data_IF_373856953388
#
_entry.id   IF_373856953388
#
_cell.length_a   1.000
_cell.length_b   1.000
_cell.length_c   1.000
_cell.angle_alpha   90.00
_cell.angle_beta   90.00
_cell.angle_gamma   90.00
#
_symmetry.space_group_name_H-M   'P 1'
#
loop_
_entity.id
_entity.type
_entity.pdbx_description
1 polymer ?
#
# COMPACT_ATOMS: atom_id res chain seq x y z
N UNK A 1 -18.83 27.88 29.42
CA UNK A 1 -18.29 28.97 28.99
C UNK A 1 -16.80 28.35 28.15
N UNK A 2 -16.68 27.17 27.79
CA UNK A 2 -15.57 26.67 27.13
C UNK A 2 -15.23 26.57 26.12
N UNK A 3 -14.23 27.49 25.42
CA UNK A 3 -13.99 27.65 23.97
C UNK A 3 -12.85 26.59 23.37
N UNK A 4 -14.00 26.01 22.42
CA UNK A 4 -13.55 25.07 21.73
C UNK A 4 -12.45 25.60 20.60
N UNK A 5 -11.21 24.67 20.76
CA UNK A 5 -10.25 25.22 20.08
C UNK A 5 -10.43 24.56 18.64
N UNK A 6 -10.31 24.80 17.65
CA UNK A 6 -10.25 24.18 15.90
C UNK A 6 -8.82 23.80 15.56
N UNK A 7 -8.64 22.50 16.02
CA UNK A 7 -7.85 21.89 15.21
C UNK A 7 -8.48 21.58 13.77
N UNK A 8 -7.71 22.63 12.61
CA UNK A 8 -7.74 22.25 11.66
C UNK A 8 -6.67 20.97 11.26
N UNK A 9 -7.15 19.62 11.11
CA UNK A 9 -6.65 18.69 10.32
C UNK A 9 -6.21 19.08 8.82
N UNK A 10 -5.63 19.72 8.56
CA UNK A 10 -5.27 19.82 6.91
C UNK A 10 -4.93 18.40 6.73
N UNK A 11 -5.36 17.75 6.25
CA UNK A 11 -5.74 16.33 5.11
C UNK A 11 -4.80 17.15 3.84
N UNK A 12 -3.84 16.99 3.47
CA UNK A 12 -3.37 16.86 2.25
C UNK A 12 -3.69 16.61 1.58
N UNK A 13 -4.96 16.28 1.21
CA UNK A 13 -5.62 15.78 -0.41
C UNK A 13 -5.12 16.89 -1.46
N UNK A 14 -4.22 15.71 -1.77
CA UNK A 14 -3.43 16.42 -2.94
C UNK A 14 -4.86 16.38 -4.47
N UNK A 15 -5.27 17.56 -3.83
CA UNK A 15 -6.00 17.93 -5.20
C UNK A 15 -5.44 19.17 -6.13
N UNK A 16 -4.21 18.17 -6.98
CA UNK A 16 -3.32 19.05 -7.82
C UNK A 16 -3.88 19.00 -9.13
N UNK A 17 -4.88 19.52 -9.92
CA UNK A 17 -5.29 19.87 -11.25
C UNK A 17 -5.09 18.90 -12.15
N UNK A 18 -5.89 18.36 -13.00
CA UNK A 18 -6.13 17.06 -13.51
C UNK A 18 -5.01 17.29 -14.96
N UNK A 19 -4.18 18.13 -14.57
CA UNK A 19 -2.64 18.62 -15.87
C UNK A 19 -1.66 17.90 -15.43
N UNK A 20 -1.46 17.71 -14.11
CA UNK A 20 -0.28 16.87 -13.70
C UNK A 20 0.03 16.06 -13.57
N UNK A 21 -1.32 14.86 -13.50
CA UNK A 21 -1.00 13.45 -13.83
C UNK A 21 0.30 12.94 -14.95
N UNK A 22 -0.13 13.56 -15.82
CA UNK A 22 0.84 12.81 -17.05
C UNK A 22 2.60 13.40 -16.64
N UNK A 23 2.35 14.94 -15.87
CA UNK A 23 4.14 15.09 -16.11
C UNK A 23 4.35 14.12 -14.47
N UNK A 24 3.91 14.17 -13.84
CA UNK A 24 4.51 13.00 -12.16
C UNK A 24 4.74 11.95 -12.96
N UNK A 25 3.27 11.18 -13.60
CA UNK A 25 4.04 10.10 -13.95
C UNK A 25 5.28 9.96 -14.88
N UNK A 26 5.64 10.97 -15.87
CA UNK A 26 7.21 11.10 -16.52
C UNK A 26 8.20 11.42 -15.86
N UNK A 27 8.21 11.86 -14.50
CA UNK A 27 8.77 12.12 -13.74
C UNK A 27 9.19 10.96 -12.71
N UNK A 28 8.16 10.32 -12.56
CA UNK A 28 8.70 8.91 -11.86
C UNK A 28 9.27 7.77 -12.76
N UNK A 29 8.69 7.84 -13.80
CA UNK A 29 9.53 6.63 -14.85
C UNK A 29 10.75 7.19 -14.88
N UNK A 30 11.61 8.59 -15.24
CA UNK A 30 12.93 8.78 -15.46
C UNK A 30 13.43 8.69 -14.20
N UNK A 31 12.40 9.23 -12.98
CA UNK A 31 13.57 8.79 -11.59
C UNK A 31 13.66 6.96 -11.25
N UNK A 32 12.65 5.56 -11.64
CA UNK A 32 12.70 4.80 -11.92
C UNK A 32 14.11 4.30 -12.81
N UNK A 33 13.83 4.92 -13.81
CA UNK A 33 14.98 4.14 -14.71
C UNK A 33 16.21 5.26 -14.39
N UNK A 34 16.63 5.77 -13.41
CA UNK A 34 17.98 6.60 -13.50
C UNK A 34 18.25 5.81 -11.99
N UNK A 35 17.23 5.17 -11.22
CA UNK A 35 17.79 4.56 -9.86
C UNK A 35 17.94 2.82 -10.68
N UNK A 36 17.03 2.40 -11.13
CA UNK A 36 17.51 0.70 -11.96
C UNK A 36 18.47 0.97 -12.72
N UNK A 37 19.44 1.92 -13.37
CA UNK A 37 20.74 2.25 -13.84
C UNK A 37 21.73 2.08 -12.96
N UNK A 38 21.54 3.18 -11.75
CA UNK A 38 22.71 3.27 -10.97
C UNK A 38 22.44 1.65 -10.28
N UNK A 39 21.35 1.16 -9.79
CA UNK A 39 21.16 0.25 -9.02
C UNK A 39 22.55 -0.90 -9.72
N UNK A 40 22.01 -1.16 -11.10
CA UNK A 40 22.71 -1.89 -12.05
C UNK A 40 24.26 -2.09 -11.92
N UNK A 41 24.61 -0.52 -12.15
CA UNK A 41 25.92 0.05 -12.17
C UNK A 41 26.24 -0.59 -10.63
N UNK A 42 26.40 -0.53 -9.32
CA UNK A 42 26.62 -0.45 -8.30
C UNK A 42 26.45 -1.82 -8.45
N UNK A 43 26.02 -2.76 -8.69
CA UNK A 43 25.67 -4.37 -8.29
C UNK A 43 26.91 -4.58 -8.92
N UNK A 44 27.06 -4.31 -10.13
CA UNK A 44 28.17 -4.76 -11.52
C UNK A 44 29.68 -4.53 -10.41
N UNK A 45 29.69 -3.36 -9.89
CA UNK A 45 30.73 -2.49 -9.38
C UNK A 45 31.17 -3.41 -8.03
N UNK A 46 30.20 -3.85 -7.46
CA UNK A 46 30.40 -4.33 -6.00
C UNK A 46 30.86 -6.07 -6.36
N UNK A 47 29.67 -6.81 -6.95
CA UNK A 47 30.23 -7.89 -7.42
C UNK A 47 31.60 -8.31 -8.60
N UNK A 48 31.12 -8.13 -9.22
CA UNK A 48 31.55 -8.44 -11.08
C UNK A 48 33.12 -7.87 -10.51
N UNK A 49 33.71 -6.83 -10.66
CA UNK A 49 34.31 -5.65 -11.14
C UNK A 49 35.27 -5.51 -9.61
N UNK A 50 34.38 -5.87 -8.74
CA UNK A 50 35.28 -5.93 -7.16
C UNK A 50 36.20 -4.45 -6.75
N UNK A 51 35.16 -3.60 -7.21
CA UNK A 51 35.60 -2.28 -7.50
C UNK A 51 35.67 -1.69 -6.25
N UNK A 52 36.55 -0.35 -5.91
CA UNK A 52 36.52 -0.13 -4.55
C UNK A 52 35.39 1.03 -4.03
N UNK A 53 35.44 0.38 -2.80
CA UNK A 53 34.11 1.03 -1.65
C UNK A 53 33.16 2.15 -2.38
N UNK A 54 33.90 3.34 -3.05
CA UNK A 54 33.84 4.59 -3.16
C UNK A 54 32.27 4.80 -4.61
N UNK A 55 32.91 3.60 -5.59
CA UNK A 55 32.23 3.84 -6.52
C UNK A 55 30.89 2.64 -6.74
N UNK A 56 31.39 1.89 -5.56
CA UNK A 56 29.69 1.04 -5.53
C UNK A 56 28.76 1.54 -4.80
N UNK A 57 29.45 2.33 -3.90
CA UNK A 57 28.66 3.28 -2.97
C UNK A 57 27.81 4.55 -3.40
N UNK A 58 28.50 4.73 -4.40
CA UNK A 58 27.95 6.13 -4.42
C UNK A 58 26.74 5.88 -5.86
N UNK A 59 27.28 4.92 -6.67
CA UNK A 59 26.23 4.01 -7.45
C UNK A 59 24.68 3.59 -6.70
N UNK A 60 24.76 3.27 -5.30
CA UNK A 60 24.12 3.00 -4.52
C UNK A 60 23.23 4.21 -3.97
N UNK A 61 24.34 4.84 -3.43
CA UNK A 61 23.60 6.18 -2.70
C UNK A 61 22.57 7.12 -4.08
N UNK A 62 23.27 7.68 -5.11
CA UNK A 62 22.26 7.82 -6.06
C UNK A 62 21.33 7.33 -6.72
N UNK A 63 21.25 5.60 -6.60
CA UNK A 63 19.81 4.61 -6.83
C UNK A 63 18.78 4.75 -5.84
N UNK A 64 19.30 5.29 -4.50
CA UNK A 64 18.27 5.46 -3.39
C UNK A 64 17.93 7.07 -3.20
N UNK A 65 18.73 7.90 -3.69
CA UNK A 65 18.10 9.32 -3.43
C UNK A 65 17.15 9.33 -4.78
N UNK A 66 17.46 8.64 -5.65
CA UNK A 66 16.39 8.90 -7.46
C UNK A 66 15.00 8.21 -6.63
N UNK A 67 14.62 7.38 -5.73
CA UNK A 67 13.67 6.84 -5.48
C UNK A 67 12.81 6.52 -4.11
N UNK A 68 14.04 6.46 -3.24
CA UNK A 68 13.83 6.53 -1.69
C UNK A 68 13.60 7.95 -1.14
N UNK A 69 14.12 9.45 -1.91
CA UNK A 69 14.24 10.21 -1.29
C UNK A 69 12.87 10.98 -1.14
N UNK A 70 11.43 10.48 -1.71
CA UNK A 70 10.14 10.64 -1.53
C UNK A 70 10.25 10.24 -0.44
N UNK A 71 9.76 9.05 -0.12
CA UNK A 71 9.39 8.30 0.61
C UNK A 71 9.72 8.57 2.31
N UNK A 72 11.44 8.61 2.11
CA UNK A 72 11.68 9.39 3.48
C UNK A 72 11.51 10.76 3.48
N UNK A 73 11.08 11.32 2.73
CA UNK A 73 10.26 12.88 3.21
C UNK A 73 9.00 12.39 3.31
N UNK A 74 8.33 11.88 3.23
CA UNK A 74 6.54 11.41 3.16
C UNK A 74 7.09 11.01 5.05
N UNK A 75 7.67 9.99 4.94
CA UNK A 75 7.82 9.57 6.34
C UNK A 75 8.02 10.39 7.08
N UNK A 76 8.93 11.38 7.21
CA UNK A 76 9.06 12.43 7.93
C UNK A 76 8.33 13.54 7.91
N UNK A 77 7.37 13.93 7.00
CA UNK A 77 6.25 14.85 6.95
C UNK A 77 4.99 14.42 8.17
N UNK A 78 4.83 12.79 7.91
CA UNK A 78 3.51 11.81 8.36
C UNK A 78 4.20 12.03 10.18
N UNK A 79 5.83 12.03 10.39
CA UNK A 79 6.11 11.44 11.79
C UNK A 79 5.46 13.19 12.29
N UNK A 80 5.39 14.32 11.62
CA UNK A 80 5.05 16.03 12.16
C UNK A 80 3.71 15.86 12.56
N UNK A 81 3.24 15.32 11.41
CA UNK A 81 1.78 15.17 11.57
C UNK A 81 1.04 14.13 12.01
N UNK A 82 2.08 13.40 13.41
CA UNK A 82 1.63 12.60 14.46
C UNK A 82 1.33 11.19 14.21
N UNK A 83 1.18 10.86 12.54
CA UNK A 83 1.42 9.85 11.79
C UNK A 83 2.01 8.89 12.04
N UNK A 84 3.15 8.79 13.21
CA UNK A 84 4.25 8.07 13.24
C UNK A 84 4.19 6.50 12.85
N UNK A 85 3.63 5.83 13.01
CA UNK A 85 3.00 4.01 12.56
C UNK A 85 2.31 3.91 11.32
N UNK A 86 3.47 4.26 10.03
CA UNK A 86 2.99 4.35 8.62
C UNK A 86 3.92 3.03 7.82
N UNK A 87 3.72 2.70 6.40
CA UNK A 87 4.54 2.04 5.63
C UNK A 87 5.75 3.17 5.23
N UNK A 88 5.48 4.01 4.93
CA UNK A 88 6.78 4.98 4.75
C UNK A 88 7.75 4.95 6.08
N UNK A 89 7.32 4.99 7.13
CA UNK A 89 8.08 5.04 8.43
C UNK A 89 8.63 3.36 8.16
N UNK A 90 8.03 2.86 8.29
CA UNK A 90 8.71 0.98 8.25
C UNK A 90 9.63 1.24 7.26
N UNK A 91 9.53 1.27 6.02
CA UNK A 91 10.49 1.31 4.33
C UNK A 91 11.39 2.35 5.01
N UNK A 92 11.22 3.48 5.33
CA UNK A 92 12.39 4.56 5.56
C UNK A 92 13.81 3.65 6.59
N UNK A 93 12.99 2.98 7.89
CA UNK A 93 13.88 2.58 8.91
C UNK A 93 14.70 1.41 8.25
N UNK A 94 14.12 0.84 7.72
CA UNK A 94 14.69 -0.77 7.11
C UNK A 94 15.51 -0.27 6.00
N UNK A 95 15.03 0.38 4.98
CA UNK A 95 16.29 0.44 4.35
C UNK A 95 16.92 1.31 4.70
N UNK A 96 17.22 2.39 5.37
CA UNK A 96 18.14 3.06 6.22
C UNK A 96 19.07 2.43 6.97
N UNK A 97 18.51 1.23 7.81
CA UNK A 97 18.85 0.86 8.96
C UNK A 97 19.57 -0.30 8.30
N UNK A 98 19.16 -0.87 6.81
CA UNK A 98 20.65 -1.66 6.12
C UNK A 98 21.42 -1.26 5.39
N UNK A 99 21.30 0.65 4.93
CA UNK A 99 23.06 0.82 5.21
C UNK A 99 24.26 1.24 5.99
N UNK A 100 23.15 1.18 7.18
CA UNK A 100 24.16 1.68 8.26
C UNK A 100 24.80 -0.14 8.69
N UNK A 101 24.04 -1.20 8.61
CA UNK A 101 24.59 -2.58 8.64
C UNK A 101 25.80 -3.24 7.28
N UNK A 102 25.83 -2.14 5.72
CA UNK A 102 27.02 -2.59 4.80
C UNK A 102 25.66 -2.98 3.80
N UNK A 103 24.89 -3.29 4.06
CA UNK A 103 23.65 -3.82 3.19
C UNK A 103 23.57 -3.07 2.22
N UNK A 104 23.64 -2.23 1.09
CA UNK A 104 23.48 -1.40 0.65
C UNK A 104 22.59 -1.71 -0.78
N UNK A 105 22.64 -2.93 -1.47
CA UNK A 105 22.40 -3.43 -2.28
C UNK A 105 20.90 -3.57 -1.81
N UNK A 106 20.25 -4.45 -0.52
CA UNK A 106 19.00 -4.63 -0.30
C UNK A 106 18.27 -3.21 0.20
N UNK A 107 18.81 -2.51 1.11
CA UNK A 107 18.40 -0.95 0.84
C UNK A 107 17.42 -0.29 -0.54
N UNK A 108 18.34 -0.38 -0.84
CA UNK A 108 18.10 0.24 -2.86
C UNK A 108 16.84 -0.69 -3.35
N UNK A 109 17.20 -1.71 -2.95
CA UNK A 109 16.27 -3.19 -3.49
C UNK A 109 14.46 -3.16 -3.33
N UNK A 110 14.46 -2.88 -1.74
CA UNK A 110 13.59 -2.45 -1.29
C UNK A 110 12.73 -0.99 -1.62
N UNK A 111 13.43 -0.17 -2.11
CA UNK A 111 13.19 1.13 -2.24
C UNK A 111 12.10 1.10 -3.97
N UNK A 112 13.29 0.47 -4.41
CA UNK A 112 12.63 0.57 -6.15
C UNK A 112 11.74 -0.53 -5.79
N UNK A 113 11.68 -1.49 -5.56
CA UNK A 113 10.01 -2.82 -5.37
C UNK A 113 9.25 -1.90 -4.95
N UNK A 114 9.57 -1.14 -3.73
CA UNK A 114 8.08 -0.34 -3.48
C UNK A 114 7.80 0.57 -4.65
N UNK A 115 8.57 1.62 -4.95
CA UNK A 115 8.65 2.44 -5.74
C UNK A 115 7.86 1.98 -6.94
N UNK A 116 8.12 0.59 -7.50
CA UNK A 116 7.27 0.06 -8.54
C UNK A 116 6.23 -0.42 -8.28
N UNK A 117 5.63 -1.18 -7.04
CA UNK A 117 4.73 -1.33 -6.33
C UNK A 117 3.32 0.09 -6.31
N UNK A 118 4.06 1.05 -5.91
CA UNK A 118 3.49 2.68 -6.31
C UNK A 118 2.75 2.51 -7.09
N UNK A 119 3.67 3.29 -7.96
CA UNK A 119 3.25 2.98 -9.71
C UNK A 119 2.27 2.05 -10.01
N UNK A 120 2.59 1.09 -10.21
CA UNK A 120 1.45 -0.35 -10.21
C UNK A 120 0.08 0.18 -9.54
N UNK A 121 0.27 0.26 -8.75
CA UNK A 121 -0.65 0.34 -7.56
C UNK A 121 -1.75 1.68 -8.14
N UNK A 122 -0.78 2.70 -8.14
CA UNK A 122 -1.61 4.06 -8.34
C UNK A 122 -2.47 4.22 -10.10
N UNK A 123 -1.82 3.37 -11.01
CA UNK A 123 -2.01 3.19 -11.99
C UNK A 123 -3.60 2.44 -12.08
N UNK A 124 -3.87 1.18 -11.24
CA UNK A 124 -4.77 0.58 -10.75
C UNK A 124 -5.86 1.10 -10.26
N UNK A 125 -5.84 2.66 -9.60
CA UNK A 125 -6.55 3.29 -8.29
C UNK A 125 -6.86 3.96 -9.82
N UNK A 126 -6.25 4.79 -10.18
CA UNK A 126 -6.75 5.94 -11.10
C UNK A 126 -7.50 5.41 -12.26
N UNK A 127 -7.89 4.39 -12.68
CA UNK A 127 -8.40 3.64 -14.35
C UNK A 127 -9.66 3.16 -12.68
N UNK A 128 -9.84 2.99 -12.03
CA UNK A 128 -10.73 2.62 -11.23
C UNK A 128 -11.91 4.00 -11.04
N UNK A 129 -11.33 5.03 -10.37
CA UNK A 129 -11.71 6.38 -9.95
C UNK A 129 -12.05 7.25 -11.30
N UNK A 130 -11.42 6.95 -12.45
CA UNK A 130 -11.81 7.76 -13.92
C UNK A 130 -12.92 7.73 -14.75
N UNK A 131 -13.66 6.11 -13.68
CA UNK A 131 -14.78 5.70 -14.87
C UNK A 131 -16.15 6.58 -13.72
N UNK A 132 -16.28 6.32 -12.45
CA UNK A 132 -16.70 7.14 -11.43
C UNK A 132 -16.95 8.54 -12.09
N UNK A 133 -15.81 9.65 -12.26
CA UNK A 133 -15.62 10.83 -12.89
C UNK A 133 -16.17 11.08 -13.90
N UNK A 134 -15.96 10.15 -14.90
CA UNK A 134 -16.81 10.79 -16.18
C UNK A 134 -18.28 10.73 -16.23
N UNK A 135 -19.33 9.91 -15.00
CA UNK A 135 -20.34 9.98 -14.52
C UNK A 135 -20.70 10.84 -13.99
N UNK A 136 -19.99 11.19 -13.37
CA UNK A 136 -20.32 12.35 -12.00
C UNK A 136 -20.53 13.93 -13.09
N UNK A 137 -19.88 14.00 -14.64
CA UNK A 137 -19.76 15.26 -14.97
C UNK A 137 -20.96 14.99 -15.84
N UNK A 138 -20.90 14.00 -16.32
CA UNK A 138 -22.57 13.48 -17.51
C UNK A 138 -23.97 13.55 -16.33
N UNK A 139 -23.96 13.88 -15.25
CA UNK A 139 -25.14 13.61 -14.26
C UNK A 139 -25.56 15.36 -13.78
N UNK A 140 -24.43 16.27 -13.72
CA UNK A 140 -24.56 17.40 -13.63
C UNK A 140 -24.53 17.84 -11.88
N UNK A 141 -24.53 17.06 -11.69
CA UNK A 141 -24.47 17.35 -10.04
C UNK A 141 -23.30 16.80 -9.58
N UNK A 142 -22.42 17.51 -8.63
CA UNK A 142 -21.29 17.48 -8.27
C UNK A 142 -21.56 16.74 -7.00
N UNK A 143 -22.10 15.40 -6.21
CA UNK A 143 -22.12 14.71 -5.50
C UNK A 143 -20.70 14.71 -4.73
N UNK A 144 -20.08 15.36 -4.08
CA UNK A 144 -18.77 15.55 -3.24
C UNK A 144 -18.86 14.20 -2.40
N UNK A 145 -17.36 13.38 -3.43
CA UNK A 145 -16.95 12.17 -2.53
C UNK A 145 -16.75 12.69 -1.50
N UNK A 146 -17.27 12.83 -0.39
CA UNK A 146 -16.68 13.02 0.98
C UNK A 146 -16.76 11.53 1.28
N UNK A 147 -15.47 11.49 1.36
CA UNK A 147 -14.67 9.53 2.11
C UNK A 147 -15.92 10.12 3.63
N UNK A 148 -16.82 9.31 3.35
CA UNK A 148 -17.47 9.04 4.53
C UNK A 148 -16.11 8.88 5.86
N UNK A 149 -16.05 9.49 6.91
CA UNK A 149 -15.55 9.41 7.84
C UNK A 149 -15.98 8.49 8.94
N UNK A 150 -16.30 7.34 8.84
CA UNK A 150 -16.06 5.95 9.32
C UNK A 150 -14.67 5.32 9.27
N UNK A 151 -14.08 5.29 10.06
CA UNK A 151 -12.45 4.81 9.87
C UNK A 151 -12.97 3.31 9.24
N UNK A 152 -12.86 2.80 8.30
CA UNK A 152 -13.42 1.14 7.86
C UNK A 152 -12.17 0.77 8.99
N UNK A 153 -12.81 -0.85 9.35
CA UNK A 153 -12.19 -0.97 9.93
C UNK A 153 -10.47 -2.02 9.85
N UNK A 154 -10.85 -1.54 8.29
CA UNK A 154 -9.34 -1.86 8.12
C UNK A 154 -8.20 -0.84 8.00
N UNK A 155 -8.67 0.98 8.30
CA UNK A 155 -7.86 2.06 9.05
C UNK A 155 -7.54 2.05 10.24
N UNK A 156 -8.38 1.47 11.01
CA UNK A 156 -8.13 1.02 12.36
C UNK A 156 -6.97 0.33 12.49
N UNK A 157 -7.38 -1.08 11.87
CA UNK A 157 -6.74 -1.80 11.73
C UNK A 157 -4.63 -1.92 11.65
N UNK A 158 -4.76 -0.83 11.00
CA UNK A 158 -3.02 -0.19 10.67
C UNK A 158 -2.48 0.17 12.08
N UNK A 159 -3.39 1.07 12.31
CA UNK A 159 -3.01 1.76 13.89
C UNK A 159 -2.53 0.86 14.95
N UNK A 160 -2.97 -0.30 15.06
CA UNK A 160 -2.81 -1.07 15.53
C UNK A 160 -1.67 -2.48 15.40
N UNK A 161 -1.71 -2.67 14.03
CA UNK A 161 -0.94 -3.67 13.53
C UNK A 161 0.97 -3.32 13.46
N UNK A 162 0.99 -1.44 12.76
CA UNK A 162 2.22 -1.15 12.53
C UNK A 162 2.87 -1.48 13.97
N UNK A 163 2.34 -0.87 15.36
CA UNK A 163 3.21 -0.49 16.30
C UNK A 163 3.52 -1.94 16.40
N UNK A 164 2.78 -3.16 16.42
CA UNK A 164 3.19 -4.76 16.70
C UNK A 164 3.87 -5.28 15.95
N UNK A 165 4.12 -4.86 14.79
CA UNK A 165 5.23 -4.99 13.75
C UNK A 165 6.54 -4.54 14.63
N UNK A 166 6.65 -3.14 14.66
CA UNK A 166 7.80 -2.35 15.10
C UNK A 166 8.26 -3.00 16.51
N UNK A 167 6.99 -3.32 17.05
CA UNK A 167 7.46 -4.43 18.58
C UNK A 167 7.82 -5.29 18.49
N UNK A 168 7.54 -6.48 17.56
CA UNK A 168 7.97 -7.81 16.95
C UNK A 168 9.59 -7.62 16.18
N UNK A 169 9.73 -6.92 15.38
CA UNK A 169 11.14 -6.20 14.68
C UNK A 169 11.82 -6.22 15.90
N UNK A 170 11.69 -5.19 17.03
CA UNK A 170 12.82 -5.22 18.20
C UNK A 170 13.15 -6.20 18.74
N UNK A 171 12.10 -6.97 19.25
CA UNK A 171 12.34 -8.42 19.67
C UNK A 171 13.23 -9.57 19.32
N UNK A 172 12.50 -9.63 17.67
CA UNK A 172 14.01 -9.93 17.11
C UNK A 172 15.04 -9.81 17.06
N UNK A 173 15.40 -8.20 17.24
CA UNK A 173 16.69 -7.70 17.03
C UNK A 173 17.30 -8.44 18.51
N UNK A 174 16.70 -8.27 19.73
CA UNK A 174 17.59 -8.17 21.11
C UNK A 174 17.44 -9.39 21.39
N UNK A 175 16.23 -10.35 21.45
CA UNK A 175 15.82 -11.77 22.08
C UNK A 175 17.11 -12.46 21.74
N UNK A 176 17.54 -12.65 20.11
CA UNK A 176 18.82 -14.12 19.98
C UNK A 176 20.22 -13.67 20.01
N UNK A 177 20.89 -12.27 20.01
CA UNK A 177 21.68 -12.06 20.88
C UNK A 177 22.00 -12.11 22.45
N UNK A 178 21.05 -11.50 22.70
CA UNK A 178 21.33 -11.30 24.20
C UNK A 178 20.65 -12.35 24.91
N UNK A 179 19.81 -13.69 24.51
CA UNK A 179 19.72 -14.85 25.36
C UNK A 179 20.33 -15.91 24.35
N UNK A 180 20.79 -16.21 23.08
CA UNK A 180 21.43 -17.15 22.72
C UNK A 180 22.90 -16.82 21.90
N UNK A 181 23.40 -15.66 22.25
CA UNK A 181 24.67 -15.35 22.23
C UNK A 181 25.24 -15.39 20.92
N UNK A 182 24.10 -14.74 20.01
CA UNK A 182 24.09 -14.75 18.47
C UNK A 182 25.04 -13.21 18.09
N UNK A 183 25.23 -13.42 16.32
CA UNK A 183 25.78 -12.22 15.99
C UNK A 183 24.71 -11.10 16.05
N UNK A 184 25.08 -10.00 15.90
CA UNK A 184 24.45 -8.71 16.42
C UNK A 184 23.59 -8.30 14.90
N UNK A 185 25.03 -8.65 13.66
CA UNK A 185 24.67 -7.79 12.85
C UNK A 185 23.70 -8.82 11.71
N UNK A 186 23.66 -9.73 11.73
CA UNK A 186 22.42 -10.81 11.36
C UNK A 186 21.37 -10.72 11.82
N UNK A 187 20.71 -10.18 13.41
CA UNK A 187 19.65 -9.95 14.06
C UNK A 187 19.04 -8.62 13.97
N UNK A 188 20.26 -7.76 13.38
CA UNK A 188 19.72 -6.53 12.82
C UNK A 188 19.20 -6.22 11.49
N UNK A 189 19.48 -7.84 10.75
CA UNK A 189 19.04 -7.35 9.96
C UNK A 189 18.02 -8.39 9.44
N UNK A 190 17.74 -9.44 9.55
CA UNK A 190 16.71 -9.64 10.21
C UNK A 190 15.26 -9.46 11.14
N UNK A 191 15.83 -8.26 11.84
CA UNK A 191 14.79 -7.18 12.44
C UNK A 191 14.36 -6.20 11.03
N UNK A 192 15.15 -5.51 10.42
CA UNK A 192 14.69 -4.73 9.39
C UNK A 192 14.14 -5.52 8.09
N UNK A 193 14.47 -6.76 7.85
CA UNK A 193 13.52 -7.47 7.11
C UNK A 193 11.83 -7.66 7.29
N UNK A 194 11.64 -8.00 9.21
CA UNK A 194 10.71 -7.95 9.60
C UNK A 194 9.55 -6.30 9.53
N UNK A 195 10.68 -5.72 9.39
CA UNK A 195 9.60 -4.24 9.50
C UNK A 195 9.54 -3.90 7.87
N UNK A 196 9.94 -4.65 6.57
CA UNK A 196 9.47 -4.71 5.41
C UNK A 196 8.48 -5.97 5.18
N UNK A 197 8.73 -7.08 5.86
CA UNK A 197 7.61 -7.61 5.95
C UNK A 197 6.28 -7.49 6.14
N UNK A 198 6.15 -6.78 7.16
CA UNK A 198 5.56 -5.86 8.18
C UNK A 198 4.84 -4.89 8.10
N UNK A 199 4.93 -4.55 6.66
CA UNK A 199 3.96 -3.12 5.72
C UNK A 199 2.94 -3.71 5.21
N UNK A 200 1.76 -3.07 5.77
CA UNK A 200 0.13 -3.66 5.22
C UNK A 200 -0.50 -3.09 3.93
N UNK A 201 0.71 -2.67 2.80
CA UNK A 201 0.40 -2.38 1.61
C UNK A 201 -0.88 -2.82 0.88
N UNK A 202 -0.87 -4.16 1.16
CA UNK A 202 -1.74 -5.20 0.23
C UNK A 202 -3.45 -5.26 0.79
N UNK A 203 -3.46 -4.64 2.14
CA UNK A 203 -4.87 -4.83 2.86
C UNK A 203 -5.23 -3.40 2.35
N UNK A 204 -4.66 -2.48 2.91
CA UNK A 204 -4.67 -0.53 2.62
C UNK A 204 -5.22 -0.68 1.33
N UNK A 205 -4.49 -0.84 0.26
CA UNK A 205 -5.02 -0.84 -0.59
C UNK A 205 -5.69 -1.32 -1.59
N UNK A 206 -6.31 -2.93 -1.51
CA UNK A 206 -7.01 -3.77 -2.11
C UNK A 206 -7.82 -3.53 -1.57
N UNK A 207 -8.48 -3.13 -0.43
CA UNK A 207 -9.75 -3.42 0.27
C UNK A 207 -10.45 -1.90 -0.31
N UNK A 208 -10.21 -1.04 -0.56
CA UNK A 208 -11.04 -0.05 -1.21
C UNK A 208 -11.26 0.20 -2.32
N UNK A 209 -9.88 -0.53 -3.41
CA UNK A 209 -10.34 -0.65 -4.66
C UNK A 209 -10.92 -1.94 -4.85
N UNK A 210 -11.48 -3.14 -4.19
CA UNK A 210 -12.65 -4.13 -4.53
C UNK A 210 -13.61 -3.36 -3.85
N UNK A 211 -14.12 -2.07 -3.30
CA UNK A 211 -15.47 -1.55 -3.21
C UNK A 211 -15.60 -0.84 -4.19
N UNK A 212 -14.64 -0.05 -4.83
CA UNK A 212 -14.35 1.08 -5.87
C UNK A 212 -15.17 0.57 -7.29
N UNK A 213 -14.43 -1.55 -7.58
CA UNK A 213 -14.78 -1.63 -8.78
C UNK A 213 -16.30 -2.23 -8.54
N UNK A 214 -16.63 -2.43 -7.38
CA UNK A 214 -17.78 -3.12 -7.22
C UNK A 214 -19.08 -1.52 -7.22
N UNK A 215 -18.69 -0.21 -7.08
CA UNK A 215 -19.67 0.67 -7.33
C UNK A 215 -19.52 1.28 -8.60
N UNK A 216 -18.40 0.67 -9.75
CA UNK A 216 -18.30 1.12 -10.83
C UNK A 216 -18.85 -0.03 -11.78
N UNK A 217 -18.97 -1.35 -11.39
CA UNK A 217 -19.79 -2.07 -12.11
C UNK A 217 -21.39 -2.05 -11.72
N UNK A 218 -21.53 -1.19 -10.87
CA UNK A 218 -23.22 -0.86 -10.23
C UNK A 218 -23.40 0.37 -11.00
N UNK A 219 -22.71 1.45 -11.41
CA UNK A 219 -22.64 2.74 -11.95
C UNK A 219 -23.12 2.52 -13.75
N UNK A 220 -22.41 1.29 -14.15
CA UNK A 220 -22.66 0.71 -15.60
C UNK A 220 -24.13 0.45 -15.81
N UNK A 221 -24.65 0.28 -14.18
CA UNK A 221 -26.32 -0.46 -15.32
C UNK A 221 -27.21 0.32 -14.44
N UNK A 222 -26.85 1.83 -14.21
CA UNK A 222 -27.77 3.05 -13.56
C UNK A 222 -27.68 2.90 -12.34
N UNK A 223 -27.54 2.09 -11.27
CA UNK A 223 -27.33 2.08 -10.06
C UNK A 223 -26.26 2.84 -9.25
N UNK A 224 -26.39 3.92 -8.31
CA UNK A 224 -25.34 5.01 -8.16
C UNK A 224 -25.43 5.20 -7.16
N UNK A 225 -23.99 4.54 -6.04
CA UNK A 225 -23.50 4.31 -4.60
C UNK A 225 -22.29 5.48 -4.51
N UNK A 226 -22.84 6.20 -3.98
CA UNK A 226 -22.20 7.37 -3.38
C UNK A 226 -21.02 7.26 -1.91
N UNK A 227 -21.21 6.27 -1.26
CA UNK A 227 -20.18 5.32 -0.43
C UNK A 227 -19.52 4.25 -0.68
N UNK A 228 -18.38 3.95 -0.50
CA UNK A 228 -17.77 3.03 -0.36
C UNK A 228 -18.48 2.11 0.81
N UNK A 229 -19.01 2.15 2.17
CA UNK A 229 -19.01 1.94 2.85
C UNK A 229 -21.35 1.28 2.75
N UNK A 230 -21.18 2.04 2.06
CA UNK A 230 -22.57 1.76 2.07
C UNK A 230 -23.33 0.08 1.06
N UNK A 231 -22.07 0.01 0.00
CA UNK A 231 -22.59 -1.70 -0.16
C UNK A 231 -21.77 -2.40 1.33
N UNK A 232 -20.52 -2.18 2.31
CA UNK A 232 -20.82 -2.73 3.46
C UNK A 232 -21.91 -2.97 4.21
N UNK A 233 -22.11 -1.75 4.83
CA UNK A 233 -23.52 -1.93 4.98
C UNK A 233 -24.96 -2.54 4.68
N UNK A 234 -24.90 -2.37 3.11
CA UNK A 234 -26.41 -3.36 2.45
C UNK A 234 -25.80 -4.54 2.75
N UNK A 235 -24.71 -5.51 2.93
CA UNK A 235 -24.09 -6.68 2.93
C UNK A 235 -24.35 -7.32 4.16
N UNK A 236 -23.82 -6.31 5.39
CA UNK A 236 -24.60 -6.75 6.79
C UNK A 236 -26.04 -6.51 7.09
N UNK A 237 -26.27 -5.53 6.51
CA UNK A 237 -28.19 -5.61 7.37
C UNK A 237 -29.02 -5.92 6.75
N UNK A 238 -28.41 -6.36 5.50
CA UNK A 238 -29.55 -6.75 3.91
C UNK A 238 -30.45 -5.88 3.27
N UNK A 239 -30.41 -4.85 3.52
CA UNK A 239 -31.04 -3.48 3.34
C UNK A 239 -30.45 -2.27 2.83
N UNK A 240 -31.05 -1.67 1.93
CA UNK A 240 -30.79 -0.48 1.42
C UNK A 240 -30.32 0.80 2.03
N UNK A 241 -29.01 0.94 2.29
CA UNK A 241 -28.32 1.68 2.83
C UNK A 241 -28.83 3.40 1.96
N UNK A 242 -28.85 4.44 3.31
CA UNK A 242 -28.37 5.37 2.58
C UNK A 242 -27.14 5.71 1.51
N UNK A 243 -27.53 6.51 0.52
CA UNK A 243 -26.37 6.96 -0.66
C UNK A 243 -26.30 5.59 -1.54
N UNK A 244 -27.50 4.76 -1.54
CA UNK A 244 -27.47 3.81 -2.80
C UNK A 244 -29.18 4.36 -3.85
N UNK A 245 -28.61 5.04 -4.93
CA UNK A 245 -29.74 5.62 -5.55
C UNK A 245 -29.68 4.77 -6.73
N UNK A 246 -31.16 3.70 -7.29
CA UNK A 246 -31.66 3.08 -8.34
C UNK A 246 -32.50 3.43 -8.99
N UNK A 247 -31.99 3.82 -10.26
CA UNK A 247 -32.51 5.01 -11.34
C UNK A 247 -33.77 3.53 -11.86
N UNK A 248 -34.98 3.90 -11.50
CA UNK A 248 -36.14 3.18 -12.33
C UNK A 248 -36.12 1.35 -11.13
N UNK A 249 -36.59 1.90 -10.35
CA UNK A 249 -36.63 0.83 -9.33
C UNK A 249 -37.08 -0.94 -10.01
N UNK A 250 -36.13 -1.21 -10.53
CA UNK A 250 -36.76 -2.70 -10.89
C UNK A 250 -35.88 -4.06 -9.88
N UNK A 251 -36.86 -5.06 -9.74
CA UNK A 251 -36.12 -6.08 -8.79
C UNK A 251 -34.37 -6.70 -9.40
N UNK A 252 -34.32 -6.04 -10.51
CA UNK A 252 -33.30 -6.89 -11.15
C UNK A 252 -32.11 -5.93 -10.92
N UNK A 253 -32.06 -4.69 -10.64
CA UNK A 253 -30.92 -3.68 -10.13
C UNK A 253 -30.94 -4.12 -9.00
N UNK A 254 -31.74 -4.01 -7.67
CA UNK A 254 -31.54 -4.31 -6.65
C UNK A 254 -30.87 -5.79 -6.02
N UNK A 255 -31.18 -7.01 -6.82
CA UNK A 255 -30.50 -8.14 -6.80
C UNK A 255 -29.19 -7.95 -7.34
N UNK A 256 -28.94 -7.09 -7.78
CA UNK A 256 -27.49 -6.67 -8.85
C UNK A 256 -26.72 -6.07 -7.48
N UNK A 257 -27.18 -4.81 -6.95
CA UNK A 257 -26.86 -4.14 -5.90
C UNK A 257 -25.87 -5.20 -5.04
N UNK A 258 -26.98 -5.93 -4.83
CA UNK A 258 -26.91 -6.69 -3.57
C UNK A 258 -25.70 -8.15 -4.15
N UNK A 259 -26.03 -8.54 -5.21
CA UNK A 259 -24.08 -9.16 -5.32
C UNK A 259 -23.51 -8.72 -5.46
N UNK A 260 -23.25 -7.50 -5.94
CA UNK A 260 -22.16 -6.15 -6.10
C UNK A 260 -21.30 -6.07 -4.47
N UNK A 261 -22.35 -6.23 -3.85
CA UNK A 261 -21.87 -5.82 -2.14
C UNK A 261 -21.21 -7.17 -1.79
N UNK A 262 -21.92 -8.37 -1.93
CA UNK A 262 -21.54 -9.79 -1.47
C UNK A 262 -20.01 -9.54 -2.75
N UNK A 263 -19.93 -9.59 -3.24
CA UNK A 263 -18.96 -9.73 -3.94
C UNK A 263 -17.48 -9.11 -3.60
N UNK A 264 -18.05 -7.85 -3.75
CA UNK A 264 -16.74 -7.06 -2.76
C UNK A 264 -16.32 -7.36 -1.39
N UNK A 265 -17.28 -7.62 -0.65
CA UNK A 265 -16.53 -7.82 0.95
C UNK A 265 -16.36 -9.37 0.58
N UNK A 266 -16.36 -10.47 -0.21
CA UNK A 266 -15.86 -11.61 -0.29
C UNK A 266 -14.67 -11.71 -0.89
N UNK A 267 -14.13 -10.94 -1.88
CA UNK A 267 -12.89 -10.53 -2.81
C UNK A 267 -12.27 -9.79 -1.73
N UNK A 268 -12.99 -9.06 -0.67
CA UNK A 268 -11.83 -8.06 0.35
C UNK A 268 -11.34 -9.11 1.26
N UNK A 269 -12.25 -9.58 1.90
CA UNK A 269 -11.68 -10.60 2.88
C UNK A 269 -10.90 -11.82 2.09
N UNK A 270 -10.76 -12.12 1.09
CA UNK A 270 -10.06 -13.14 0.49
C UNK A 270 -8.78 -12.59 0.15
N UNK A 271 -8.76 -11.14 -0.23
CA UNK A 271 -7.25 -10.29 0.01
C UNK A 271 -6.58 -10.25 1.31
N UNK A 272 -7.36 -10.33 2.25
CA UNK A 272 -6.86 -9.95 3.57
C UNK A 272 -6.25 -11.47 4.18
N UNK A 273 -7.63 -12.58 3.85
CA UNK A 273 -6.57 -13.76 3.85
C UNK A 273 -5.46 -14.00 3.07
N UNK A 274 -5.59 -14.12 2.16
CA UNK A 274 -3.84 -14.27 1.75
C UNK A 274 -2.76 -13.56 1.94
N UNK A 275 -3.18 -11.82 2.03
CA UNK A 275 -2.19 -11.01 2.02
C UNK A 275 -1.41 -11.48 3.62
N UNK A 276 -2.12 -12.03 4.32
CA UNK A 276 -1.92 -12.14 6.03
C UNK A 276 -0.98 -13.21 6.03
N UNK A 277 -1.67 -14.34 5.40
CA UNK A 277 -1.54 -15.87 5.01
C UNK A 277 0.03 -16.04 4.35
N UNK A 278 0.48 -15.03 3.49
CA UNK A 278 1.31 -15.11 2.89
C UNK A 278 2.93 -14.57 3.35
N UNK A 279 2.25 -12.76 4.16
CA UNK A 279 3.43 -13.05 5.53
C UNK A 279 3.71 -13.24 6.67
N UNK A 280 3.08 -13.67 7.28
CA UNK A 280 2.91 -14.99 7.93
C UNK A 280 3.78 -16.29 7.78
N UNK A 281 4.06 -16.86 6.57
CA UNK A 281 4.54 -17.59 5.91
C UNK A 281 6.43 -17.33 5.86
N UNK A 282 6.51 -15.73 5.18
CA UNK A 282 7.62 -15.32 4.83
C UNK A 282 8.49 -15.00 5.94
N UNK A 283 7.49 -14.48 7.06
CA UNK A 283 7.85 -14.21 8.20
C UNK A 283 8.21 -15.18 8.77
N UNK A 284 7.63 -16.38 9.66
CA UNK A 284 8.36 -17.48 9.67
C UNK A 284 9.56 -17.92 9.54
N UNK A 285 9.49 -17.77 7.99
CA UNK A 285 11.13 -18.20 7.22
C UNK A 285 12.16 -17.31 7.50
N UNK A 286 11.73 -16.08 7.12
CA UNK A 286 13.05 -15.01 7.75
C UNK A 286 13.31 -15.24 9.61
N UNK A 287 12.39 -15.41 9.89
CA UNK A 287 12.58 -15.61 11.82
C UNK A 287 13.50 -16.54 11.90
N UNK A 288 12.95 -17.73 11.80
CA UNK A 288 13.35 -19.28 12.15
C UNK A 288 13.98 -20.14 10.98
N UNK A 289 13.62 -19.85 10.18
CA UNK A 289 14.53 -21.28 8.94
C UNK A 289 15.74 -20.89 8.34
N UNK A 290 16.68 -19.62 9.01
CA UNK A 290 18.16 -19.61 8.83
C UNK A 290 18.46 -18.94 6.97
N UNK A 291 19.57 -18.66 6.30
CA UNK A 291 20.33 -17.79 7.07
C UNK A 291 20.83 -16.80 5.45
N UNK A 292 19.74 -16.79 4.27
CA UNK A 292 19.96 -15.98 3.38
C UNK A 292 18.78 -15.55 2.84
N UNK A 293 17.40 -15.35 3.23
CA UNK A 293 16.47 -14.54 2.74
C UNK A 293 17.28 -13.45 2.34
N UNK A 294 16.93 -12.48 1.06
CA UNK A 294 17.37 -11.44 1.40
C UNK A 294 16.45 -10.44 1.38
N UNK A 295 16.33 -9.08 2.15
CA UNK A 295 15.48 -8.38 2.60
C UNK A 295 14.61 -7.99 1.24
N UNK A 296 15.03 -7.95 0.20
CA UNK A 296 14.40 -7.54 -1.10
C UNK A 296 13.23 -8.45 -1.51
N UNK A 297 13.61 -10.40 -1.04
CA UNK A 297 12.52 -10.95 -0.94
C UNK A 297 11.59 -10.49 -0.44
N UNK A 298 11.76 -10.03 0.97
CA UNK A 298 10.64 -9.76 1.93
C UNK A 298 9.91 -8.54 1.25
N UNK A 299 10.23 -7.20 0.44
CA UNK A 299 9.71 -6.01 -0.17
C UNK A 299 9.02 -7.09 -1.92
N UNK A 300 9.09 -7.74 -1.83
CA UNK A 300 9.17 -8.78 -3.07
C UNK A 300 7.43 -9.81 -2.42
N UNK A 301 7.62 -9.88 -1.56
CA UNK A 301 6.39 -10.30 -1.15
C UNK A 301 4.92 -9.29 -1.23
N UNK A 302 5.77 -8.35 -0.12
CA UNK A 302 4.53 -7.12 -0.01
C UNK A 302 3.83 -6.81 -1.29
N UNK A 303 4.97 -6.47 -2.78
CA UNK A 303 4.51 -6.05 -3.48
C UNK A 303 3.44 -7.05 -4.86
N UNK A 304 4.36 -8.01 -4.61
CA UNK A 304 3.50 -9.11 -5.19
C UNK A 304 1.97 -9.53 -4.88
N UNK A 305 2.11 -10.00 -3.78
CA UNK A 305 0.44 -10.06 -2.72
C UNK A 305 0.11 -8.82 -3.10
N UNK A 306 0.05 -7.28 -3.42
CA UNK A 306 -0.74 -6.29 -3.74
C UNK A 306 -1.09 -6.68 -4.62
N UNK A 307 -0.36 -6.64 -5.41
CA UNK A 307 -0.81 -6.95 -7.40
C UNK A 307 -2.06 -7.86 -7.34
N UNK A 308 -1.50 -9.15 -6.84
CA UNK A 308 -2.52 -10.40 -6.90
C UNK A 308 -3.82 -9.82 -6.15
N UNK A 309 -3.95 -9.09 -4.99
CA UNK A 309 -5.05 -8.24 -4.38
C UNK A 309 -5.67 -7.40 -5.43
N UNK A 310 -4.91 -6.72 -5.99
CA UNK A 310 -5.65 -5.66 -6.97
C UNK A 310 -6.10 -6.45 -8.18
N UNK A 311 -5.51 -7.32 -8.49
CA UNK A 311 -6.39 -8.29 -9.82
C UNK A 311 -7.66 -8.33 -9.50
N UNK A 312 -7.47 -9.26 -8.08
CA UNK A 312 -8.72 -10.09 -7.25
C UNK A 312 -9.81 -8.92 -7.20
N UNK A 313 -9.39 -7.86 -7.10
CA UNK A 313 -10.36 -6.67 -7.01
C UNK A 313 -11.33 -6.74 -8.40
N UNK A 314 -10.24 -6.51 -9.11
CA UNK A 314 -11.04 -6.10 -10.67
C UNK A 314 -12.24 -7.52 -11.07
N UNK A 315 -11.90 -8.21 -10.31
CA UNK A 315 -13.32 -9.45 -10.47
C UNK A 315 -14.67 -8.47 -9.99
N UNK A 316 -14.00 -7.93 -9.34
CA UNK A 316 -15.76 -7.30 -8.64
C UNK A 316 -16.05 -6.36 -10.54
N UNK A 317 -15.70 -5.99 -11.06
CA UNK A 317 -15.92 -5.14 -12.18
C UNK A 317 -16.93 -5.95 -13.41
N UNK A 318 -16.78 -7.41 -12.85
CA UNK A 318 -17.23 -8.51 -14.13
C UNK A 318 -18.01 -9.05 -13.18
N UNK A 319 -18.85 -8.56 -12.50
CA UNK A 319 -20.51 -9.14 -11.93
C UNK A 319 -21.65 -9.32 -12.90
N UNK A 320 -22.04 -10.92 -12.87
CA UNK A 320 -22.78 -11.28 -14.03
C UNK A 320 -23.95 -11.53 -12.89
N UNK A 321 -25.27 -11.12 -13.31
CA UNK A 321 -26.63 -11.44 -12.45
C UNK A 321 -26.23 -12.80 -13.01
N UNK A 322 -27.06 -13.55 -12.13
CA UNK A 322 -27.21 -15.42 -12.39
C UNK A 322 -29.33 -14.93 -12.11
#
# INVERSE_FOLDING_TARGET
>A
MAEHKHEHSHEHDHSHNHENFEHSKKALIIKLFIAVVFFAAGYIADEILSAPLYIYLSCFIISYIAVGFEVVKDAVEDIFAGKVFNECFLMSIASLGAFVIGEYSEGCAVMLLYSIGEFIHGAAISKSKKAIRKIENESGNPHHHESSENESFIAAFAKVYTPIVCIIAILVVIIPPLFLYQEWKEWIYRGLSVLVIGCPCAIVISVPLSFSCAIDACTRRGIYVYHTNALEKLYKSGNVSEGIVIENNSEDKLSFVKTAAKKAVVISRENIAVAIGVKLVVLILVVFLNRELPMWLAAFSDVGISFIAILNSLRSLRIKTK
#
